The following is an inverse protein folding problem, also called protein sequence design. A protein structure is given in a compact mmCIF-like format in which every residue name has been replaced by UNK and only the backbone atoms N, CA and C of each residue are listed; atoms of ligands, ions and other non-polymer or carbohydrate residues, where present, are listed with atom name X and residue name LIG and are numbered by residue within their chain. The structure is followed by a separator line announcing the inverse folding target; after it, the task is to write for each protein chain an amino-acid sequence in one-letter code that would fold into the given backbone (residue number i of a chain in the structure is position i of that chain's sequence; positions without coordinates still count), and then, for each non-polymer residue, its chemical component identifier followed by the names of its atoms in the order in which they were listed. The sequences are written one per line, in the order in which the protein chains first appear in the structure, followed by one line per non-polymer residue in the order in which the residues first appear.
data_IF_081052160158
#
_entry.id   IF_081052160158
#
_cell.length_a   1.000
_cell.length_b   1.000
_cell.length_c   1.000
_cell.angle_alpha   90.00
_cell.angle_beta   90.00
_cell.angle_gamma   90.00
#
_symmetry.space_group_name_H-M   'P 1'
#
loop_
_entity.id
_entity.type
_entity.pdbx_description
1 polymer ?
#
# COMPACT_ATOMS: atom_id res chain seq x y z
N UNK A 1 -0.77 6.34 -28.61
CA UNK A 1 0.64 6.14 -27.91
C UNK A 1 1.91 6.64 -28.18
N UNK A 2 2.32 6.09 -29.55
CA UNK A 2 3.78 6.30 -30.50
C UNK A 2 3.67 7.74 -31.12
N UNK A 3 2.26 8.06 -31.65
CA UNK A 3 2.33 9.57 -32.32
C UNK A 3 2.23 10.33 -31.24
N UNK A 4 2.17 10.64 -29.83
CA UNK A 4 1.78 11.67 -29.22
C UNK A 4 3.08 11.84 -28.52
N UNK A 5 3.84 10.55 -28.52
CA UNK A 5 5.06 10.54 -27.59
C UNK A 5 6.17 11.38 -28.67
N UNK A 6 6.24 11.04 -30.16
CA UNK A 6 6.85 11.51 -31.37
C UNK A 6 6.56 12.54 -31.17
N UNK A 7 5.57 13.60 -31.50
CA UNK A 7 5.29 14.67 -31.62
C UNK A 7 5.74 15.40 -30.28
N UNK A 8 5.58 15.10 -29.10
CA UNK A 8 6.44 15.77 -27.92
C UNK A 8 7.72 15.61 -27.93
N UNK A 9 8.68 14.51 -28.70
CA UNK A 9 9.95 14.18 -28.70
C UNK A 9 10.29 15.24 -30.30
N UNK A 10 9.83 15.65 -31.05
CA UNK A 10 9.85 16.62 -32.01
C UNK A 10 9.96 18.16 -31.45
N UNK A 11 9.19 18.37 -30.64
CA UNK A 11 9.38 19.27 -29.44
C UNK A 11 10.85 19.77 -29.33
N UNK A 12 10.95 18.61 -28.27
CA UNK A 12 12.92 19.20 -28.33
C UNK A 12 13.66 19.15 -29.14
N UNK A 13 13.55 18.09 -29.71
CA UNK A 13 14.31 18.38 -30.89
C UNK A 13 14.35 19.94 -31.72
N UNK A 14 13.54 20.28 -32.26
CA UNK A 14 13.14 21.84 -32.32
C UNK A 14 13.88 22.76 -31.73
N UNK A 15 13.45 22.56 -30.19
CA UNK A 15 14.30 23.61 -29.36
C UNK A 15 15.82 23.22 -29.37
N UNK A 16 16.30 22.11 -29.43
CA UNK A 16 17.39 21.55 -29.68
C UNK A 16 18.21 22.64 -30.99
N UNK A 17 17.56 22.48 -32.05
CA UNK A 17 17.60 23.22 -33.10
C UNK A 17 18.06 24.44 -33.33
N UNK A 18 17.25 25.36 -32.89
CA UNK A 18 16.67 26.70 -32.11
C UNK A 18 18.01 27.64 -31.33
N UNK A 19 18.57 26.38 -30.20
CA UNK A 19 19.32 26.74 -29.31
C UNK A 19 20.55 27.34 -29.15
N UNK A 20 20.74 28.52 -30.16
CA UNK A 20 22.27 28.20 -30.38
C UNK A 20 23.21 28.80 -28.80
N UNK A 21 22.46 28.99 -28.07
CA UNK A 21 23.23 29.56 -26.37
C UNK A 21 23.21 28.29 -25.51
N UNK A 22 23.09 27.36 -25.45
CA UNK A 22 23.39 26.06 -24.53
C UNK A 22 24.19 25.00 -25.16
N UNK A 23 25.48 24.70 -24.44
CA UNK A 23 26.46 23.68 -24.65
C UNK A 23 25.87 22.64 -25.35
N UNK A 24 26.22 21.84 -26.16
CA UNK A 24 25.23 20.40 -26.73
C UNK A 24 25.41 19.49 -25.72
N UNK A 25 26.30 19.34 -25.00
CA UNK A 25 25.91 18.27 -24.13
C UNK A 25 25.02 18.53 -22.96
N UNK A 26 24.56 19.67 -22.74
CA UNK A 26 23.17 19.70 -21.76
C UNK A 26 21.76 19.48 -22.56
N UNK A 27 21.91 19.95 -23.88
CA UNK A 27 20.99 20.06 -24.84
C UNK A 27 20.67 17.96 -24.90
N UNK A 28 21.73 17.23 -24.75
CA UNK A 28 21.60 16.13 -25.15
C UNK A 28 21.41 15.42 -23.54
N UNK A 29 21.46 15.67 -22.74
CA UNK A 29 21.39 15.25 -20.96
C UNK A 29 19.89 15.63 -21.03
N UNK A 30 19.47 17.08 -21.35
CA UNK A 30 17.84 17.23 -20.64
C UNK A 30 17.11 16.42 -21.47
N UNK A 31 17.21 16.56 -22.94
CA UNK A 31 16.61 16.21 -24.09
C UNK A 31 16.26 14.56 -23.57
N UNK A 32 16.79 14.14 -23.55
CA UNK A 32 17.16 12.01 -23.24
C UNK A 32 16.42 12.03 -21.33
N UNK A 33 16.70 13.10 -20.95
CA UNK A 33 15.93 13.12 -19.41
C UNK A 33 13.91 13.36 -19.96
N UNK A 34 13.74 14.34 -20.92
CA UNK A 34 12.64 15.12 -21.11
C UNK A 34 12.06 13.87 -21.68
N UNK A 35 12.35 13.09 -22.76
CA UNK A 35 11.81 12.35 -23.43
C UNK A 35 11.37 10.79 -22.62
N UNK A 36 12.72 10.50 -21.56
CA UNK A 36 11.97 9.54 -20.87
C UNK A 36 11.03 10.14 -19.24
N UNK A 37 10.79 11.16 -19.19
CA UNK A 37 9.81 11.58 -18.28
C UNK A 37 8.14 11.43 -19.26
N UNK A 38 8.18 12.19 -20.58
CA UNK A 38 7.41 12.20 -21.39
C UNK A 38 6.20 10.60 -21.38
N UNK A 39 7.59 9.88 -21.91
CA UNK A 39 7.02 8.09 -22.05
C UNK A 39 6.85 7.52 -20.85
N UNK A 40 7.34 7.93 -19.69
CA UNK A 40 6.61 7.31 -18.76
C UNK A 40 5.31 8.20 -18.31
N UNK A 41 5.19 9.27 -18.23
CA UNK A 41 3.54 10.05 -17.84
C UNK A 41 2.67 9.50 -18.96
N UNK A 42 2.96 9.21 -20.21
CA UNK A 42 1.53 8.55 -21.23
C UNK A 42 1.92 7.18 -21.09
N UNK A 43 2.60 6.45 -20.33
CA UNK A 43 2.65 5.09 -20.26
C UNK A 43 1.29 4.94 -19.35
N UNK A 44 1.68 5.84 -18.12
CA UNK A 44 0.57 6.30 -16.71
C UNK A 44 -0.54 6.72 -17.63
N UNK A 45 -0.98 7.62 -18.11
CA UNK A 45 -2.12 7.85 -18.56
C UNK A 45 -2.96 6.86 -19.41
N UNK A 46 -2.29 6.34 -20.62
CA UNK A 46 -2.84 5.54 -21.43
C UNK A 46 -3.15 3.86 -20.60
N UNK A 47 -2.40 3.36 -20.05
CA UNK A 47 -2.00 2.17 -19.48
C UNK A 47 -2.50 2.21 -17.35
N UNK A 48 -4.00 3.47 -17.14
CA UNK A 48 -3.99 3.55 -16.24
C UNK A 48 -4.69 2.33 -15.30
N UNK A 49 -5.73 1.40 -16.45
CA UNK A 49 -6.41 0.29 -15.77
C UNK A 49 -5.27 -1.03 -15.84
N UNK A 50 -4.33 -0.60 -16.53
CA UNK A 50 -3.68 -2.22 -16.33
C UNK A 50 -2.33 -2.42 -15.18
N UNK A 51 -1.94 -3.65 -15.46
CA UNK A 51 -0.79 -4.33 -14.66
C UNK A 51 0.50 -2.91 -14.66
N UNK A 52 0.80 -3.20 -13.84
CA UNK A 52 2.38 -2.05 -13.63
C UNK A 52 3.43 -2.39 -14.20
N UNK A 53 3.52 -3.63 -14.35
CA UNK A 53 4.88 -4.57 -15.59
C UNK A 53 4.59 -4.07 -16.91
N UNK A 54 3.17 -3.99 -17.25
CA UNK A 54 2.72 -3.92 -18.98
C UNK A 54 3.08 -1.94 -19.20
N UNK A 55 2.76 -1.44 -17.99
CA UNK A 55 3.04 0.60 -17.65
C UNK A 55 4.76 0.35 -18.17
N UNK A 56 5.41 -0.31 -17.40
CA UNK A 56 7.09 -0.39 -17.57
C UNK A 56 7.33 -0.50 -18.86
N UNK A 57 7.07 -2.03 -19.50
CA UNK A 57 7.41 -2.38 -20.46
C UNK A 57 6.83 -1.25 -21.91
N UNK A 58 5.74 -0.64 -21.63
CA UNK A 58 5.10 0.31 -22.75
C UNK A 58 5.87 1.64 -23.00
N UNK A 59 6.37 2.44 -21.41
CA UNK A 59 7.46 3.27 -21.45
C UNK A 59 8.73 3.16 -22.03
N UNK A 60 9.16 1.61 -22.23
CA UNK A 60 10.46 1.63 -22.42
C UNK A 60 10.62 0.74 -23.17
N UNK A 61 9.72 0.54 -24.56
CA UNK A 61 9.24 0.33 -25.86
C UNK A 61 9.05 1.81 -26.36
N UNK A 62 8.34 2.77 -25.40
CA UNK A 62 7.98 4.26 -26.12
C UNK A 62 9.53 4.87 -26.21
N UNK A 63 10.28 4.31 -24.93
CA UNK A 63 11.82 5.31 -24.91
C UNK A 63 12.25 5.00 -25.93
N UNK A 64 12.95 3.48 -26.56
CA UNK A 64 13.53 3.08 -27.23
C UNK A 64 13.19 3.49 -29.06
N UNK A 65 11.82 3.32 -28.83
CA UNK A 65 11.52 4.19 -30.57
C UNK A 65 11.73 5.48 -30.25
N UNK A 66 11.51 6.23 -29.40
CA UNK A 66 12.11 7.60 -29.59
C UNK A 66 13.62 7.97 -29.08
N UNK A 67 14.50 7.18 -28.36
CA UNK A 67 16.01 7.20 -29.34
C UNK A 67 16.27 6.70 -30.79
N UNK A 68 15.22 5.76 -31.05
CA UNK A 68 15.78 5.32 -32.60
C UNK A 68 15.31 6.00 -33.28
N UNK A 69 14.24 7.44 -33.28
CA UNK A 69 13.80 8.34 -33.90
C UNK A 69 14.97 9.73 -33.94
N UNK A 70 15.51 9.53 -32.63
CA UNK A 70 16.48 10.79 -32.55
C UNK A 70 17.99 10.51 -32.81
N UNK A 71 18.17 9.32 -33.70
CA UNK A 71 19.67 9.11 -34.04
C UNK A 71 19.53 8.98 -35.24
N UNK A 72 17.96 8.59 -35.92
CA UNK A 72 18.02 8.83 -37.32
C UNK A 72 17.99 10.14 -38.33
N UNK A 73 17.62 10.95 -36.84
CA UNK A 73 17.07 12.54 -37.40
C UNK A 73 18.63 13.37 -37.09
N UNK A 74 19.27 12.84 -35.95
CA UNK A 74 20.82 13.49 -35.65
C UNK A 74 21.85 13.03 -36.76
N UNK A 75 21.65 12.14 -37.28
CA UNK A 75 22.59 11.14 -38.07
C UNK A 75 23.58 10.29 -37.34
N UNK A 76 23.14 10.04 -36.27
CA UNK A 76 24.26 9.18 -35.47
C UNK A 76 24.59 9.82 -34.01
N UNK A 77 24.39 11.35 -33.96
CA UNK A 77 25.18 12.26 -33.26
C UNK A 77 24.43 11.59 -31.77
N UNK A 78 22.94 11.64 -31.58
CA UNK A 78 21.92 11.49 -30.78
C UNK A 78 21.79 9.94 -30.39
N UNK A 79 21.20 9.42 -29.22
CA UNK A 79 20.70 8.02 -29.59
C UNK A 79 21.41 7.17 -29.47
N UNK A 80 20.09 5.21 -29.69
CA UNK A 80 21.08 4.43 -29.37
C UNK A 80 21.43 3.97 -31.13
N UNK A 81 22.63 3.93 -31.39
CA UNK A 81 23.24 3.57 -32.58
C UNK A 81 22.78 1.67 -32.74
N UNK A 82 22.02 1.10 -32.44
CA UNK A 82 21.99 -0.21 -32.47
C UNK A 82 22.25 -1.23 -34.03
N UNK A 83 22.19 -0.04 -34.87
CA UNK A 83 22.76 -0.78 -36.15
C UNK A 83 24.11 -0.48 -37.27
N UNK A 84 24.95 0.39 -36.29
CA UNK A 84 26.17 0.66 -36.54
C UNK A 84 26.91 -0.14 -35.75
N UNK A 85 27.09 -1.27 -36.72
CA UNK A 85 27.77 -2.05 -35.79
C UNK A 85 29.49 -2.22 -35.90
N UNK A 86 29.97 -0.74 -35.36
CA UNK A 86 31.22 -0.62 -34.83
C UNK A 86 32.27 -1.27 -33.76
N UNK A 87 33.31 -1.26 -33.95
CA UNK A 87 34.02 -2.34 -33.00
C UNK A 87 34.44 -2.14 -31.70
N UNK A 88 34.01 -0.63 -31.62
CA UNK A 88 33.79 -0.33 -29.90
C UNK A 88 32.45 -0.24 -29.54
N UNK A 89 32.46 -0.42 -27.92
CA UNK A 89 31.16 -0.32 -26.95
C UNK A 89 30.35 1.01 -27.79
N UNK A 90 29.56 1.20 -27.69
CA UNK A 90 28.77 2.19 -27.87
C UNK A 90 28.38 2.68 -26.24
N UNK A 91 29.10 2.92 -25.55
CA UNK A 91 29.35 3.56 -23.79
C UNK A 91 28.27 5.01 -23.77
N UNK A 92 28.20 5.77 -24.86
CA UNK A 92 27.19 7.14 -24.60
C UNK A 92 25.90 6.38 -24.91
N UNK A 93 25.03 5.88 -25.66
CA UNK A 93 24.08 5.40 -25.84
C UNK A 93 23.81 4.24 -25.03
N UNK A 94 24.44 4.28 -24.51
CA UNK A 94 24.09 3.06 -22.72
C UNK A 94 23.77 4.09 -21.99
N UNK A 95 24.82 4.97 -21.60
CA UNK A 95 24.20 6.25 -20.68
C UNK A 95 23.30 6.50 -20.79
N UNK A 96 23.14 6.98 -22.60
CA UNK A 96 21.24 7.58 -22.91
C UNK A 96 20.36 6.53 -22.41
N UNK A 97 20.49 5.71 -22.86
CA UNK A 97 19.67 3.94 -22.61
C UNK A 97 19.15 4.44 -20.91
N UNK A 98 19.97 4.16 -20.37
CA UNK A 98 20.44 4.31 -18.53
C UNK A 98 19.73 5.40 -17.95
N UNK A 99 20.08 6.70 -18.61
CA UNK A 99 19.17 7.57 -18.05
C UNK A 99 17.56 7.99 -18.06
N UNK A 100 17.69 7.72 -19.76
CA UNK A 100 16.25 8.36 -20.41
C UNK A 100 15.12 6.70 -19.46
N UNK A 101 15.68 5.23 -19.03
CA UNK A 101 14.93 4.80 -18.47
C UNK A 101 14.49 5.30 -17.11
N UNK A 102 15.91 5.59 -16.68
CA UNK A 102 15.83 5.51 -14.98
C UNK A 102 14.65 7.34 -15.05
N UNK A 103 14.33 8.52 -15.60
CA UNK A 103 13.70 9.28 -15.73
C UNK A 103 12.09 8.51 -16.14
N UNK A 104 12.09 8.17 -16.74
CA UNK A 104 10.83 7.38 -17.36
C UNK A 104 10.50 6.63 -15.92
N UNK A 105 10.86 5.76 -15.58
CA UNK A 105 10.83 5.15 -13.99
C UNK A 105 10.29 6.26 -12.84
N UNK A 106 10.67 7.40 -12.42
CA UNK A 106 10.78 7.93 -11.94
C UNK A 106 9.50 8.66 -12.25
N UNK A 107 9.12 8.82 -13.33
CA UNK A 107 7.80 9.50 -13.93
C UNK A 107 6.60 8.79 -13.87
N UNK A 108 7.02 7.22 -14.20
CA UNK A 108 5.89 6.16 -13.42
C UNK A 108 5.46 5.96 -12.06
N UNK A 109 6.68 6.39 -11.28
CA UNK A 109 6.57 6.15 -9.37
C UNK A 109 6.02 7.73 -8.98
N UNK A 110 6.44 8.57 -9.68
CA UNK A 110 5.74 9.91 -8.91
C UNK A 110 4.42 10.31 -8.78
N UNK A 111 4.01 10.11 -7.98
CA UNK A 111 2.08 10.34 -7.89
C UNK A 111 1.19 8.74 -7.22
N UNK A 112 2.55 7.79 -7.20
CA UNK A 112 2.23 6.60 -6.18
C UNK A 112 1.78 7.44 -4.73
N UNK A 113 0.53 8.37 -4.40
CA UNK A 113 0.26 8.19 -3.03
C UNK A 113 0.23 7.17 -2.74
N UNK A 114 1.21 6.75 -1.54
CA UNK A 114 1.08 5.77 -0.72
C UNK A 114 -1.01 5.86 -0.34
N UNK A 115 -1.53 4.81 -0.53
CA UNK A 115 -2.95 4.95 -0.03
C UNK A 115 -2.38 4.71 1.52
N UNK A 116 -2.14 6.06 2.44
CA UNK A 116 -1.96 5.67 3.40
C UNK A 116 -3.97 5.06 4.15
N UNK A 117 -3.60 3.90 4.04
CA UNK A 117 -4.47 3.01 4.92
C UNK A 117 -4.34 3.42 6.20
N UNK A 118 -5.10 4.62 6.50
CA UNK A 118 -5.41 5.14 7.77
C UNK A 118 -6.23 3.75 8.29
N UNK A 119 -5.28 3.11 9.15
CA UNK A 119 -5.83 2.01 10.00
C UNK A 119 -6.51 3.01 11.16
N UNK A 120 -7.75 3.55 10.74
CA UNK A 120 -8.48 3.52 11.68
C UNK A 120 -7.84 2.56 13.03
N UNK A 121 -7.04 2.54 13.67
CA UNK A 121 -6.71 1.38 14.70
C UNK A 121 -7.87 1.91 15.93
N UNK A 122 -9.09 0.93 16.12
CA UNK A 122 -10.09 1.44 17.43
C UNK A 122 -9.34 1.58 18.17
N UNK A 123 -9.41 3.08 18.93
CA UNK A 123 -8.90 3.49 20.30
C UNK A 123 -9.80 2.46 21.02
N UNK A 124 -8.96 1.05 21.53
CA UNK A 124 -9.74 0.70 22.69
C UNK A 124 -8.91 1.23 24.03
N UNK A 125 -9.29 2.52 24.46
CA UNK A 125 -8.87 3.43 25.43
C UNK A 125 -9.93 4.31 25.89
N UNK A 126 -11.23 3.88 26.58
CA UNK A 126 -11.64 4.55 27.37
C UNK A 126 -12.98 3.23 28.02
N UNK A 127 -12.39 2.16 28.60
CA UNK A 127 -12.86 1.22 29.51
C UNK A 127 -12.69 2.47 30.38
N UNK A 128 -13.72 2.97 30.75
CA UNK A 128 -13.94 3.42 32.03
C UNK A 128 -14.61 2.89 33.17
N UNK A 129 -13.84 2.45 34.19
CA UNK A 129 -14.23 1.65 35.36
C UNK A 129 -14.93 2.61 35.87
N UNK A 130 -16.43 3.00 36.11
CA UNK A 130 -17.44 3.36 36.63
C UNK A 130 -17.28 1.85 37.67
N UNK A 131 -16.52 2.02 38.87
CA UNK A 131 -16.38 1.37 40.34
C UNK A 131 -17.09 2.28 40.98
N UNK A 132 -18.00 2.57 41.08
CA UNK A 132 -19.16 3.13 42.39
C UNK A 132 -20.07 1.59 42.93
N UNK A 133 -19.85 1.01 43.77
CA UNK A 133 -20.76 0.39 44.91
C UNK A 133 -21.57 1.32 46.02
N UNK A 134 -22.35 2.21 45.70
CA UNK A 134 -23.02 2.81 46.63
C UNK A 134 -24.26 1.69 46.82
N UNK A 135 -24.06 1.82 48.24
CA UNK A 135 -25.23 0.53 49.16
C UNK A 135 -26.28 1.24 48.78
N UNK A 136 -27.41 0.08 49.52
CA UNK A 136 -28.90 0.76 49.89
C UNK A 136 -28.80 0.69 51.43
N UNK A 137 -28.68 1.52 52.12
CA UNK A 137 -29.65 1.75 53.97
C UNK A 137 -29.95 3.41 53.90
N UNK A 138 -31.14 2.85 55.02
CA UNK A 138 -31.11 3.00 56.15
C UNK A 138 -30.94 4.58 56.32
N UNK A 139 -32.57 4.89 56.64
CA UNK A 139 -33.40 6.19 57.17
C UNK A 139 -33.08 6.14 58.13
N UNK A 140 -32.39 6.71 59.07
CA UNK A 140 -32.00 7.08 60.78
C UNK A 140 -31.60 8.05 61.12
N UNK A 141 -32.44 8.78 61.31
CA UNK A 141 -31.74 10.14 62.68
C UNK A 141 -30.76 9.71 63.57
N UNK A 142 -29.87 11.01 63.35
CA UNK A 142 -29.71 12.01 64.67
C UNK A 142 -28.03 12.84 64.74
N UNK A 143 -28.43 13.87 64.68
CA UNK A 143 -26.95 14.43 65.43
C UNK A 143 -26.90 15.09 66.94
N UNK A 144 -26.13 15.30 67.17
CA UNK A 144 -24.79 15.69 66.87
C UNK A 144 -23.82 15.37 67.95
N UNK A 145 -22.37 16.10 68.01
CA UNK A 145 -21.26 16.42 68.33
C UNK A 145 -20.55 15.00 68.80
N UNK A 146 -19.25 14.98 68.36
CA UNK A 146 -18.11 14.52 68.66
C UNK A 146 -16.82 14.97 68.57
N UNK A 147 -16.25 16.19 69.17
CA UNK A 147 -14.95 16.18 68.83
C UNK A 147 -13.59 15.87 69.36
N UNK A 148 -12.55 15.46 68.90
CA UNK A 148 -11.88 14.32 69.29
C UNK A 148 -10.39 14.74 67.87
N UNK A 149 -9.21 15.48 68.11
CA UNK A 149 -7.73 15.30 67.50
C UNK A 149 -7.66 13.73 67.27
N UNK A 150 -6.63 13.24 66.14
CA UNK A 150 -5.71 12.30 66.49
C UNK A 150 -4.74 12.54 65.19
N UNK A 151 -3.31 12.74 65.28
CA UNK A 151 -2.44 12.71 64.20
C UNK A 151 -1.68 11.13 64.36
N UNK A 152 -0.80 11.22 63.28
CA UNK A 152 -0.16 9.95 62.61
C UNK A 152 -0.03 9.36 61.90
N UNK A 153 0.46 9.83 60.60
CA UNK A 153 1.95 9.00 60.18
C UNK A 153 1.45 7.12 60.13
N UNK A 154 1.66 7.15 58.69
CA UNK A 154 2.33 5.66 58.50
C UNK A 154 2.71 5.79 57.01
N UNK A 155 4.18 6.25 56.50
CA UNK A 155 4.70 5.67 55.49
C UNK A 155 4.91 4.27 54.73
N UNK A 156 4.64 4.18 53.67
CA UNK A 156 5.12 2.62 53.39
C UNK A 156 5.45 3.10 51.91
N UNK A 157 7.04 2.76 51.21
CA UNK A 157 7.45 2.15 50.48
C UNK A 157 6.75 0.44 49.93
N UNK A 158 6.99 0.46 48.44
CA UNK A 158 7.44 -0.65 47.51
C UNK A 158 7.34 -0.43 46.23
N UNK A 159 8.40 -1.07 46.24
CA UNK A 159 9.15 -1.56 44.59
C UNK A 159 8.62 -2.31 43.88
N UNK A 160 8.88 -1.86 42.43
CA UNK A 160 9.48 -2.60 41.37
C UNK A 160 9.14 -3.66 40.63
N UNK A 161 8.40 -4.26 39.90
CA UNK A 161 9.55 -4.49 38.82
C UNK A 161 9.37 -4.51 37.12
N UNK A 162 11.03 -4.29 36.82
CA UNK A 162 11.16 -4.38 35.20
C UNK A 162 11.62 -5.58 34.72
N UNK A 163 10.32 -5.43 33.45
CA UNK A 163 10.29 -6.80 32.40
C UNK A 163 10.88 -6.80 31.37
N UNK A 164 12.26 -6.87 31.34
CA UNK A 164 13.06 -7.49 30.38
C UNK A 164 12.34 -8.95 29.38
N UNK A 165 12.40 -8.61 27.86
CA UNK A 165 11.72 -10.06 27.15
C UNK A 165 13.01 -9.36 25.76
N UNK A 166 13.94 -10.24 25.50
CA UNK A 166 14.22 -11.63 25.60
C UNK A 166 14.68 -12.12 24.46
N UNK A 167 15.49 -11.95 24.43
CA UNK A 167 16.82 -12.52 23.05
C UNK A 167 15.97 -13.93 22.53
N UNK A 168 15.64 -14.15 21.57
CA UNK A 168 15.76 -15.69 20.91
C UNK A 168 16.68 -15.83 19.54
N UNK A 169 17.60 -15.96 19.77
CA UNK A 169 18.04 -17.82 18.85
C UNK A 169 18.20 -17.92 17.82
N UNK A 170 19.78 -17.50 17.40
CA UNK A 170 20.53 -17.80 16.15
C UNK A 170 20.96 -19.10 16.96
N UNK A 171 20.85 -20.33 15.97
CA UNK A 171 20.87 -21.89 16.04
C UNK A 171 20.58 -22.58 15.07
N UNK A 172 21.53 -22.99 14.05
CA UNK A 172 21.45 -23.95 13.62
C UNK A 172 22.34 -24.09 12.29
N UNK A 173 23.51 -23.85 12.27
CA UNK A 173 24.47 -25.41 12.22
C UNK A 173 24.05 -26.42 11.62
N UNK A 174 25.04 -26.22 10.16
CA UNK A 174 26.28 -26.86 9.42
C UNK A 174 25.99 -28.21 10.14
N UNK A 175 25.49 -29.77 9.39
CA UNK A 175 26.26 -30.75 9.41
C UNK A 175 25.28 -31.57 8.28
N UNK A 176 26.33 -32.14 7.31
CA UNK A 176 27.05 -33.11 7.33
C UNK A 176 28.23 -33.37 5.70
N UNK A 177 28.96 -34.29 5.22
CA UNK A 177 29.29 -33.96 4.42
C UNK A 177 29.32 -35.79 3.99
N UNK A 178 29.19 -36.51 2.77
CA UNK A 178 30.10 -37.55 2.58
C UNK A 178 29.20 -38.76 2.06
N UNK A 179 29.69 -38.63 0.29
CA UNK A 179 29.93 -40.65 0.10
C UNK A 179 28.75 -41.49 0.09
N UNK A 180 28.53 -42.11 -1.00
CA UNK A 180 29.61 -43.10 -1.86
C UNK A 180 28.86 -43.87 -3.23
N UNK A 181 30.00 -44.22 -3.71
CA UNK A 181 29.38 -45.29 -5.18
C UNK A 181 29.00 -46.48 -4.57
N UNK A 182 27.84 -46.82 -5.46
CA UNK A 182 28.01 -48.30 -5.95
C UNK A 182 27.65 -49.12 -7.22
N UNK A 183 28.42 -49.28 -8.30
CA UNK A 183 27.94 -49.51 -9.39
C UNK A 183 27.02 -50.98 -9.62
N UNK A 184 25.93 -50.93 -11.11
CA UNK A 184 25.34 -52.03 -10.88
C UNK A 184 24.74 -51.84 -12.14
N UNK A 185 25.57 -52.50 -13.04
CA UNK A 185 25.27 -53.12 -14.94
C UNK A 185 24.03 -54.25 -14.70
N UNK A 186 22.66 -53.82 -14.89
CA UNK A 186 21.70 -55.02 -15.68
C UNK A 186 21.44 -54.25 -16.68
N UNK A 187 21.40 -55.30 -17.64
CA UNK A 187 20.55 -55.39 -19.04
C UNK A 187 19.47 -54.68 -19.31
N UNK A 188 18.97 -54.53 -20.47
CA UNK A 188 18.31 -54.34 -21.65
C UNK A 188 17.03 -54.98 -21.32
N UNK A 189 15.63 -54.29 -21.80
CA UNK A 189 14.39 -54.95 -22.35
C UNK A 189 13.54 -53.65 -22.62
N UNK A 190 12.86 -53.65 -23.33
CA UNK A 190 12.32 -52.32 -24.48
C UNK A 190 10.82 -52.42 -23.55
N UNK A 191 10.54 -51.16 -23.15
CA UNK A 191 9.47 -50.87 -22.15
C UNK A 191 9.34 -49.27 -22.97
N UNK A 192 8.33 -49.28 -23.38
CA UNK A 192 8.13 -48.25 -24.19
C UNK A 192 8.36 -47.23 -23.09
N UNK A 193 8.00 -45.92 -23.35
CA UNK A 193 8.62 -44.75 -22.08
C UNK A 193 6.88 -44.58 -21.40
N UNK A 194 6.43 -45.06 -20.68
CA UNK A 194 5.19 -44.50 -19.88
C UNK A 194 5.57 -43.65 -19.19
N UNK A 195 5.76 -42.13 -19.64
CA UNK A 195 6.28 -41.33 -18.99
C UNK A 195 5.32 -40.98 -17.52
N UNK A 196 5.86 -41.51 -16.28
CA UNK A 196 5.91 -41.46 -15.19
C UNK A 196 6.37 -40.31 -15.04
N UNK A 197 5.18 -39.36 -14.76
CA UNK A 197 5.27 -37.95 -14.06
C UNK A 197 5.91 -38.00 -12.81
N UNK A 198 7.38 -37.81 -13.14
CA UNK A 198 8.06 -37.32 -11.52
C UNK A 198 7.46 -36.52 -11.10
N UNK A 199 7.26 -36.39 -9.80
CA UNK A 199 7.16 -35.52 -8.74
C UNK A 199 7.86 -34.66 -8.87
N UNK A 200 8.33 -33.66 -9.88
CA UNK A 200 9.22 -33.40 -9.34
C UNK A 200 9.06 -31.78 -8.66
N UNK A 201 10.02 -32.37 -7.67
CA UNK A 201 9.73 -31.49 -6.36
C UNK A 201 10.21 -30.10 -6.44
N UNK A 202 9.14 -29.26 -6.77
CA UNK A 202 9.58 -27.96 -7.80
C UNK A 202 10.32 -27.40 -6.39
N UNK A 203 11.41 -26.96 -6.66
CA UNK A 203 12.78 -25.90 -5.68
C UNK A 203 11.57 -24.82 -5.67
N UNK A 204 11.45 -24.37 -4.45
CA UNK A 204 11.28 -23.50 -4.33
C UNK A 204 11.72 -21.86 -4.69
N UNK A 205 12.71 -21.71 -5.90
CA UNK A 205 12.92 -20.48 -5.99
C UNK A 205 11.64 -19.75 -6.24
N UNK A 206 11.49 -19.11 -5.36
CA UNK A 206 10.22 -17.95 -4.85
C UNK A 206 11.26 -16.69 -3.96
N UNK A 207 11.39 -15.60 -5.05
CA UNK A 207 11.89 -14.01 -4.07
C UNK A 207 10.70 -13.79 -3.40
N UNK A 208 10.50 -13.77 -1.99
CA UNK A 208 9.77 -13.57 -1.37
C UNK A 208 9.34 -11.95 -1.19
N UNK A 209 9.43 -11.42 -2.08
CA UNK A 209 9.03 -9.89 -2.20
C UNK A 209 7.32 -9.37 -2.74
N UNK A 210 6.51 -10.44 -2.78
CA UNK A 210 4.98 -9.66 -2.58
C UNK A 210 4.46 -10.40 -1.55
N UNK A 211 4.24 -9.30 -0.67
CA UNK A 211 3.44 -9.36 0.74
C UNK A 211 1.99 -9.16 -0.40
N UNK A 212 1.71 -10.38 -0.02
CA UNK A 212 -0.11 -10.25 -0.38
C UNK A 212 -1.08 -9.70 0.50
N UNK A 213 -0.98 -8.82 0.56
CA UNK A 213 -2.01 -8.12 1.06
C UNK A 213 -3.09 -8.55 1.31
N UNK A 214 -3.79 -8.91 2.69
CA UNK A 214 -4.58 -9.68 2.57
C UNK A 214 -5.79 -8.81 1.68
N UNK A 215 -6.57 -9.34 1.23
CA UNK A 215 -7.96 -8.51 0.94
C UNK A 215 -8.93 -7.55 1.70
N UNK A 216 -8.71 -6.61 1.91
CA UNK A 216 -9.31 -5.45 2.57
C UNK A 216 -10.83 -5.73 2.53
N UNK A 217 -11.08 -6.55 3.64
CA UNK A 217 -12.57 -7.08 3.82
C UNK A 217 -13.40 -5.75 4.65
N UNK A 218 -14.02 -4.58 3.27
CA UNK A 218 -14.97 -3.48 4.02
C UNK A 218 -15.57 -4.36 4.98
N UNK A 219 -15.62 -4.37 6.01
CA UNK A 219 -16.94 -4.98 6.80
C UNK A 219 -17.68 -4.20 7.29
N UNK A 220 -18.22 -3.64 6.44
CA UNK A 220 -19.54 -2.32 6.19
C UNK A 220 -20.43 -2.35 7.37
N UNK A 221 -19.80 -2.01 8.43
CA UNK A 221 -20.41 -1.61 9.66
C UNK A 221 -20.63 -1.09 9.79
N UNK A 222 -22.31 -0.13 9.22
CA UNK A 222 -22.30 0.87 9.01
C UNK A 222 -23.28 1.45 10.87
N UNK A 223 -22.65 2.72 11.69
CA UNK A 223 -22.62 2.88 12.85
C UNK A 223 -23.76 3.47 12.38
N UNK A 224 -25.13 3.87 12.90
CA UNK A 224 -26.29 4.03 12.95
C UNK A 224 -26.16 5.30 14.26
N UNK A 225 -26.51 6.89 13.47
CA UNK A 225 -26.45 7.67 14.63
C UNK A 225 -28.20 8.37 14.78
N UNK A 226 -28.52 8.24 15.89
CA UNK A 226 -30.37 9.27 16.12
C UNK A 226 -29.93 10.27 16.41
N UNK A 227 -31.08 10.92 14.88
CA UNK A 227 -31.04 12.50 14.74
C UNK A 227 -31.85 13.38 16.07
N UNK A 228 -32.41 12.89 17.18
CA UNK A 228 -32.55 13.23 17.99
C UNK A 228 -31.54 13.77 19.46
N UNK A 229 -30.79 12.76 19.81
CA UNK A 229 -29.74 12.77 20.41
C UNK A 229 -28.04 12.62 20.48
N UNK A 230 -27.99 12.53 18.89
CA UNK A 230 -26.78 12.62 18.27
C UNK A 230 -25.75 11.57 18.95
N UNK A 231 -26.58 10.29 19.61
CA UNK A 231 -25.93 9.19 20.07
C UNK A 231 -25.81 8.15 18.96
N UNK A 232 -24.61 6.86 18.89
CA UNK A 232 -24.99 6.07 18.36
C UNK A 232 -25.85 4.33 18.56
N UNK A 233 -26.22 3.92 17.66
CA UNK A 233 -27.30 3.35 17.75
C UNK A 233 -26.77 1.03 17.88
N UNK A 234 -26.75 1.23 19.48
CA UNK A 234 -26.64 -0.22 19.16
C UNK A 234 -27.49 -1.18 18.95
N UNK A 235 -27.46 -2.55 18.43
CA UNK A 235 -28.59 -3.70 17.95
C UNK A 235 -28.99 -3.77 19.07
N UNK A 236 -28.31 -3.67 20.35
CA UNK A 236 -29.17 -4.55 21.37
C UNK A 236 -28.88 -3.31 22.93
N UNK A 237 -29.27 -1.87 22.07
CA UNK A 237 -29.95 -1.16 23.06
C UNK A 237 -31.10 -1.55 24.10
N UNK A 238 -30.94 -1.34 25.24
CA UNK A 238 -32.11 -2.08 26.15
C UNK A 238 -33.74 -1.43 25.99
N UNK A 239 -33.23 -0.62 25.64
CA UNK A 239 -34.57 0.77 25.02
C UNK A 239 -35.35 -0.19 24.09
N UNK A 240 -34.53 -1.01 23.26
CA UNK A 240 -34.60 -0.87 21.81
C UNK A 240 -34.48 0.05 20.36
N UNK A 241 -34.28 -0.19 19.36
CA UNK A 241 -34.37 0.68 17.83
C UNK A 241 -35.54 0.74 17.26
N UNK A 242 -36.17 1.93 16.87
CA UNK A 242 -37.09 1.86 15.95
C UNK A 242 -36.66 2.33 14.53
N UNK A 243 -37.13 2.05 13.65
CA UNK A 243 -36.89 2.42 12.35
C UNK A 243 -38.07 3.62 11.65
N UNK A 244 -38.06 4.45 11.44
CA UNK A 244 -38.85 5.65 10.60
C UNK A 244 -39.11 4.97 9.06
N UNK A 245 -40.47 4.64 9.62
CA UNK A 245 -40.71 4.07 8.11
C UNK A 245 -41.01 4.97 7.11
N UNK A 246 -40.79 6.43 6.95
CA UNK A 246 -40.45 7.32 5.91
C UNK A 246 -39.21 7.44 5.38
N UNK A 247 -38.38 7.72 6.25
CA UNK A 247 -36.88 7.98 5.50
C UNK A 247 -36.22 6.89 5.66
N UNK A 248 -36.13 5.59 6.70
CA UNK A 248 -35.86 4.54 6.95
C UNK A 248 -34.80 4.77 8.19
N UNK A 249 -34.40 5.93 8.66
CA UNK A 249 -33.41 5.86 9.58
C UNK A 249 -33.63 5.92 10.94
N UNK A 250 -33.06 5.26 11.69
CA UNK A 250 -32.85 4.37 13.06
C UNK A 250 -32.88 5.19 14.15
N UNK A 251 -33.54 5.14 15.03
CA UNK A 251 -33.84 6.00 16.68
C UNK A 251 -33.80 5.64 17.38
N UNK A 252 -33.79 5.78 18.94
CA UNK A 252 -33.82 4.99 20.09
C UNK A 252 -35.50 5.17 20.21
N UNK A 253 -35.96 3.66 20.98
CA UNK A 253 -37.23 3.72 21.35
C UNK A 253 -38.01 5.05 21.82
N UNK A 254 -36.90 5.58 23.25
CA UNK A 254 -37.34 6.54 23.93
C UNK A 254 -37.14 7.82 23.45
N UNK A 255 -36.51 8.47 22.57
CA UNK A 255 -36.43 9.34 21.34
C UNK A 255 -37.44 9.16 20.50
N UNK A 256 -37.97 8.44 19.99
CA UNK A 256 -39.08 7.63 19.07
C UNK A 256 -40.80 8.29 20.33
N UNK A 257 -40.82 7.92 21.05
CA UNK A 257 -41.82 7.92 21.71
C UNK A 257 -42.06 9.24 22.18
N UNK A 258 -40.44 10.02 22.70
CA UNK A 258 -40.95 11.58 22.99
C UNK A 258 -40.96 12.57 21.92
N UNK A 259 -40.93 11.97 20.99
CA UNK A 259 -40.96 13.00 19.35
C UNK A 259 -42.41 12.68 18.85
N UNK A 260 -43.09 11.99 19.68
CA UNK A 260 -44.28 11.95 19.31
C UNK A 260 -44.89 10.84 18.41
N UNK A 261 -43.59 9.74 17.96
CA UNK A 261 -43.60 8.78 17.31
C UNK A 261 -43.48 9.26 15.60
N UNK A 262 -43.37 10.28 15.26
CA UNK A 262 -42.91 11.10 14.08
C UNK A 262 -41.51 11.40 13.67
N UNK A 263 -41.32 11.44 13.05
CA UNK A 263 -39.86 11.27 12.50
C UNK A 263 -39.27 13.04 12.31
N UNK A 264 -39.42 13.83 12.99
CA UNK A 264 -38.66 15.58 12.75
C UNK A 264 -37.75 15.49 11.20
N UNK A 265 -37.16 14.81 11.05
CA UNK A 265 -35.80 14.97 9.76
C UNK A 265 -37.07 15.52 8.54
N UNK A 266 -36.70 16.11 7.58
CA UNK A 266 -36.74 16.59 7.10
C UNK A 266 -37.09 15.87 6.01
N UNK A 267 -37.92 15.14 5.40
CA UNK A 267 -38.16 14.03 4.37
C UNK A 267 -38.91 14.77 3.00
N UNK A 268 -38.03 14.50 1.95
CA UNK A 268 -38.31 14.99 0.81
C UNK A 268 -39.85 14.37 0.86
N UNK A 269 -40.60 14.74 0.45
CA UNK A 269 -42.25 14.37 -0.27
C UNK A 269 -41.61 13.70 -2.10
N UNK A 270 -41.47 12.50 -1.98
CA UNK A 270 -41.33 12.13 -3.36
C UNK A 270 -43.40 12.01 -3.71
#
# INVERSE_FOLDING_TARGET
MAVAAIVTAEVFVLVDVYNVFLPPEFLIWSSVIGIGMVCGLWARFLLRKNTSLLRVLAALIGLMSALLVQNLITNGDFGVNLLQANSSPNWLGLAQLGLGAFSALLALRAWHKAVRVVHDQPSVAATQQISQPVRPAGRTRLAPNGRGNSTSSVSVTTSSPVRSNGRRSLGNLLSSPGRMISDGFVRLRNASPVIKRGKFKRARSGLRFFNRAKPVQFSNVQTHVCPYCLEELKENEPGGVEKCNTCGTYHHADCWVAGGSICQVPHLQE
#
